data_IF_988779705776
#
_entry.id   IF_988779705776
#
_cell.length_a   1.000
_cell.length_b   1.000
_cell.length_c   1.000
_cell.angle_alpha   90.00
_cell.angle_beta   90.00
_cell.angle_gamma   90.00
#
_symmetry.space_group_name_H-M   'P 1'
#
loop_
_entity.id
_entity.type
_entity.pdbx_description
1 polymer ?
#
# COMPACT_ATOMS: atom_id res chain seq x y z
N UNK A 1 -13.74 13.31 -0.41
CA UNK A 1 -13.80 13.95 -1.26
C UNK A 1 -12.96 14.13 -2.69
N UNK A 2 -12.68 13.85 -4.08
CA UNK A 2 -11.67 13.76 -4.03
C UNK A 2 -10.62 14.37 -4.73
N UNK A 3 -9.53 14.18 -4.48
CA UNK A 3 -7.76 15.59 -5.05
C UNK A 3 -8.31 16.33 -5.71
N UNK A 4 -8.10 17.43 -5.31
CA UNK A 4 -8.57 18.75 -6.35
C UNK A 4 -6.69 19.22 -7.24
N UNK A 5 -7.16 19.04 -8.42
CA UNK A 5 -5.97 19.63 -9.08
C UNK A 5 -5.37 20.39 -8.38
N UNK A 6 -5.10 21.16 -7.75
CA UNK A 6 -3.99 21.78 -6.58
C UNK A 6 -3.76 20.82 -5.94
N UNK A 7 -4.21 20.25 -5.44
CA UNK A 7 -3.56 18.80 -4.34
C UNK A 7 -2.64 17.73 -5.64
N UNK A 8 -3.14 17.67 -6.51
CA UNK A 8 -2.45 16.84 -7.32
C UNK A 8 -1.05 17.10 -7.70
N UNK A 9 -0.79 18.68 -8.16
CA UNK A 9 0.14 19.50 -8.63
C UNK A 9 0.74 19.42 -7.61
N UNK A 10 0.56 19.46 -6.57
CA UNK A 10 1.54 20.26 -5.23
C UNK A 10 2.49 18.66 -5.05
N UNK A 11 0.98 17.44 -5.09
CA UNK A 11 1.58 16.38 -5.18
C UNK A 11 3.24 15.30 -6.17
N UNK A 12 2.47 16.17 -7.04
CA UNK A 12 3.08 15.88 -8.43
C UNK A 12 5.31 16.42 -8.12
N UNK A 13 4.99 17.75 -7.74
CA UNK A 13 5.89 18.64 -7.13
C UNK A 13 7.01 17.97 -6.32
N UNK A 14 5.67 17.52 -5.16
CA UNK A 14 6.79 16.87 -4.20
C UNK A 14 7.59 15.38 -4.66
N UNK A 15 6.85 14.96 -5.22
CA UNK A 15 6.97 13.49 -5.55
C UNK A 15 8.35 13.77 -6.13
N UNK A 16 8.66 14.46 -7.21
CA UNK A 16 9.99 14.63 -8.54
C UNK A 16 10.85 15.11 -7.29
N UNK A 17 10.93 16.27 -6.37
CA UNK A 17 11.94 16.67 -5.61
C UNK A 17 12.51 15.73 -4.60
N UNK A 18 11.54 15.14 -3.90
CA UNK A 18 11.61 13.76 -3.28
C UNK A 18 12.65 12.65 -3.93
N UNK A 19 11.69 12.27 -5.62
CA UNK A 19 13.19 11.38 -6.41
C UNK A 19 14.06 11.95 -6.84
N UNK A 20 14.26 13.08 -6.38
CA UNK A 20 15.75 14.10 -6.81
C UNK A 20 16.73 14.15 -5.53
N UNK A 21 16.16 13.73 -4.65
CA UNK A 21 17.22 13.36 -3.31
C UNK A 21 17.42 12.60 -2.97
N UNK A 22 16.49 11.42 -3.43
CA UNK A 22 16.96 10.25 -3.01
C UNK A 22 17.13 8.98 -3.92
N UNK A 23 17.64 8.24 -3.24
CA UNK A 23 18.35 6.37 -4.33
C UNK A 23 17.27 5.54 -4.16
N UNK A 24 16.47 5.57 -2.79
CA UNK A 24 15.67 4.38 -1.95
C UNK A 24 14.73 4.34 -3.59
N UNK A 25 13.81 3.39 -3.82
CA UNK A 25 12.77 3.77 -4.30
C UNK A 25 11.65 4.23 -3.83
N UNK A 26 10.67 4.90 -4.54
CA UNK A 26 9.69 5.82 -4.40
C UNK A 26 8.43 4.74 -4.61
N UNK A 27 7.30 5.50 -3.81
CA UNK A 27 5.89 4.83 -4.07
C UNK A 27 4.63 6.12 -3.84
N UNK A 28 3.76 6.10 -4.50
CA UNK A 28 2.62 7.16 -4.92
C UNK A 28 1.40 6.40 -4.40
N UNK A 29 0.73 7.55 -2.99
CA UNK A 29 -0.48 6.83 -3.07
C UNK A 29 -0.86 7.99 -2.78
N UNK A 30 -2.54 8.37 -3.44
CA UNK A 30 -2.90 9.67 -3.33
C UNK A 30 -4.18 9.33 -2.36
N UNK A 31 -4.48 9.38 -2.04
CA UNK A 31 -5.88 9.49 -1.50
C UNK A 31 -6.84 8.43 -1.58
N UNK A 32 -6.91 7.37 -0.78
CA UNK A 32 -7.90 6.26 -1.19
C UNK A 32 -7.83 5.42 -2.25
N UNK A 33 -7.96 6.02 -3.70
CA UNK A 33 -8.05 5.11 -4.79
C UNK A 33 -8.08 6.17 -6.06
N UNK A 34 -7.30 7.18 -5.31
CA UNK A 34 -7.27 8.06 -6.49
C UNK A 34 -6.31 7.31 -8.10
N UNK A 35 -6.44 6.45 -8.71
CA UNK A 35 -5.59 4.96 -8.82
C UNK A 35 -4.99 5.68 -10.14
N UNK A 36 -6.23 6.88 -11.02
CA UNK A 36 -5.37 7.64 -12.41
C UNK A 36 -4.47 8.75 -11.86
N UNK A 37 -4.44 9.40 -11.07
CA UNK A 37 -4.11 10.17 -10.61
C UNK A 37 -2.46 9.60 -10.24
N UNK A 38 -2.41 8.31 -9.16
CA UNK A 38 -1.67 7.87 -8.53
C UNK A 38 -0.29 7.45 -9.56
N UNK A 39 -0.62 6.66 -10.59
CA UNK A 39 0.05 6.41 -11.79
C UNK A 39 0.19 7.24 -12.75
N UNK A 40 -0.30 8.01 -12.89
CA UNK A 40 0.15 9.56 -13.91
C UNK A 40 0.99 9.96 -12.91
N UNK A 41 1.21 10.84 -11.46
CA UNK A 41 2.24 11.23 -11.11
C UNK A 41 3.45 10.41 -11.06
N UNK A 42 3.15 8.60 -10.34
CA UNK A 42 4.41 8.03 -9.98
C UNK A 42 5.48 7.77 -11.77
N UNK A 43 4.32 7.85 -13.12
CA UNK A 43 5.38 7.66 -14.10
C UNK A 43 5.78 9.08 -14.48
N UNK A 44 5.24 10.34 -14.33
CA UNK A 44 5.74 11.43 -14.62
C UNK A 44 6.98 11.79 -13.70
N UNK A 45 6.81 11.19 -12.63
CA UNK A 45 8.11 11.78 -11.33
C UNK A 45 9.36 10.66 -11.27
N UNK A 46 8.75 9.66 -11.93
CA UNK A 46 10.24 8.51 -12.09
C UNK A 46 9.85 7.89 -10.07
N UNK A 47 8.81 7.82 -9.99
CA UNK A 47 8.31 6.47 -9.04
C UNK A 47 8.31 5.49 -9.14
N UNK A 48 8.14 4.25 -8.19
CA UNK A 48 8.66 2.98 -8.67
C UNK A 48 7.66 1.66 -8.69
N UNK A 49 6.72 2.75 -7.79
CA UNK A 49 5.18 1.75 -7.82
C UNK A 49 4.20 2.71 -7.05
N UNK A 50 3.28 2.20 -7.33
CA UNK A 50 1.90 2.93 -6.74
C UNK A 50 1.14 1.92 -5.72
N UNK A 51 0.39 2.55 -4.42
CA UNK A 51 -0.46 1.65 -3.57
C UNK A 51 -2.07 1.68 -4.09
N UNK A 52 -2.62 1.29 -4.40
CA UNK A 52 -4.06 0.92 -5.06
C UNK A 52 -5.21 0.78 -3.94
N UNK A 53 -5.99 1.09 -3.36
CA UNK A 53 -6.67 0.58 -2.45
C UNK A 53 -7.55 -0.28 -2.70
N UNK A 54 -8.25 0.25 -3.92
CA UNK A 54 -9.84 -0.39 -4.72
C UNK A 54 -9.09 -1.33 -6.32
N UNK A 55 -8.70 -2.37 -5.85
CA UNK A 55 -7.90 -2.91 -6.95
C UNK A 55 -9.20 -3.71 -7.67
N UNK A 56 -9.73 -5.31 -6.99
CA UNK A 56 -10.38 -6.10 -7.62
C UNK A 56 -11.82 -5.47 -6.67
N UNK A 57 -12.34 -5.37 -6.18
CA UNK A 57 -13.01 -5.44 -4.77
C UNK A 57 -13.81 -4.17 -5.02
N UNK A 58 -15.94 -4.67 -4.95
CA UNK A 58 -16.78 -3.12 -4.91
C UNK A 58 -16.54 -2.94 -3.68
N UNK A 59 -16.47 -1.46 -3.17
CA UNK A 59 -16.02 -1.62 -1.83
C UNK A 59 -16.85 -0.60 -0.88
N UNK A 60 -17.49 -1.09 0.34
CA UNK A 60 -18.59 0.39 0.88
C UNK A 60 -18.10 1.13 1.71
N UNK A 61 -17.59 2.12 2.00
CA UNK A 61 -16.71 2.82 2.81
C UNK A 61 -17.41 4.01 3.57
N UNK A 62 -16.96 5.03 4.55
CA UNK A 62 -17.91 6.07 4.68
C UNK A 62 -18.09 6.92 3.36
N UNK A 63 -17.17 7.09 2.60
CA UNK A 63 -17.86 8.05 1.38
C UNK A 63 -18.60 7.28 0.73
N UNK A 64 -19.10 6.29 0.88
CA UNK A 64 -20.10 6.02 -0.22
C UNK A 64 -19.46 4.62 -0.97
N UNK A 65 -19.90 3.97 -2.07
CA UNK A 65 -19.35 2.90 -3.07
C UNK A 65 -18.46 3.17 -3.54
N UNK A 66 -17.17 2.67 -3.49
CA UNK A 66 -16.02 2.83 -4.60
C UNK A 66 -15.84 1.45 -5.58
N UNK A 67 -16.00 1.70 -6.96
CA UNK A 67 -15.75 0.29 -7.79
C UNK A 67 -14.42 0.26 -7.88
N UNK A 68 -13.39 -0.98 -8.51
CA UNK A 68 -12.62 -1.73 -8.72
C UNK A 68 -12.04 -1.13 -10.14
N UNK A 69 -10.93 -1.22 -9.76
CA UNK A 69 -9.92 -0.51 -10.82
C UNK A 69 -9.06 -0.81 -11.52
N UNK A 70 -9.24 -2.29 -10.60
CA UNK A 70 -7.87 -3.42 -11.48
C UNK A 70 -7.87 -2.97 -13.24
N UNK A 71 -8.89 -3.55 -13.54
CA UNK A 71 -8.99 -3.38 -15.63
C UNK A 71 -8.94 -1.78 -16.10
N UNK A 72 -9.09 -0.48 -15.60
CA UNK A 72 -8.80 0.79 -16.14
C UNK A 72 -7.01 1.07 -15.52
N UNK A 73 -6.68 0.91 -14.37
CA UNK A 73 -5.52 1.19 -14.63
C UNK A 73 -4.20 0.36 -15.27
N UNK A 74 -5.12 -0.93 -15.25
CA UNK A 74 -3.63 -1.73 -15.93
C UNK A 74 -4.13 -1.56 -17.06
N UNK A 75 -4.91 -0.90 -18.14
CA UNK A 75 -4.83 -0.57 -19.79
C UNK A 75 -4.11 1.15 -19.36
N UNK A 76 -4.18 1.87 -18.39
CA UNK A 76 -3.92 2.80 -18.95
C UNK A 76 -2.39 2.72 -17.94
N UNK A 77 -1.43 1.91 -17.48
CA UNK A 77 -0.09 1.46 -17.38
C UNK A 77 -0.13 1.08 -18.61
N UNK A 78 -0.17 0.06 -19.37
CA UNK A 78 0.02 0.02 -20.49
C UNK A 78 0.40 1.28 -21.47
N UNK A 79 -0.68 1.58 -21.92
CA UNK A 79 -1.04 3.33 -22.70
C UNK A 79 -0.02 4.06 -22.40
N UNK A 80 0.33 3.95 -20.83
CA UNK A 80 1.51 5.42 -20.37
C UNK A 80 2.87 4.63 -21.01
N UNK A 81 3.31 2.88 -21.01
CA UNK A 81 4.18 2.75 -21.15
C UNK A 81 5.21 2.68 -19.72
N UNK A 82 4.12 2.73 -18.85
CA UNK A 82 4.59 3.20 -17.22
C UNK A 82 4.63 1.68 -16.77
N UNK A 83 5.60 0.37 -17.74
CA UNK A 83 5.71 -1.16 -17.34
C UNK A 83 6.27 -1.21 -16.19
N UNK A 84 7.30 0.08 -15.91
CA UNK A 84 8.19 0.17 -14.51
C UNK A 84 7.72 0.30 -13.27
N UNK A 85 6.14 1.31 -13.29
CA UNK A 85 5.80 1.28 -11.99
C UNK A 85 4.79 0.07 -11.55
N UNK A 86 4.97 -0.60 -10.42
CA UNK A 86 4.20 -1.52 -9.81
C UNK A 86 2.99 -1.24 -9.16
N UNK A 87 2.05 -2.05 -9.56
CA UNK A 87 0.89 -2.31 -8.59
C UNK A 87 0.79 -2.70 -7.43
N UNK A 88 0.87 -2.10 -6.28
CA UNK A 88 0.74 -2.71 -4.87
C UNK A 88 -1.04 -2.87 -4.54
N UNK A 89 -1.79 -3.85 -4.92
CA UNK A 89 -3.02 -3.72 -4.48
C UNK A 89 -3.20 -4.28 -3.05
N UNK A 90 -4.07 -3.26 -2.08
CA UNK A 90 -4.99 -3.73 -1.19
C UNK A 90 -5.89 -4.92 -1.30
N UNK A 91 -5.72 -5.98 -0.52
CA UNK A 91 -6.82 -6.60 -0.82
C UNK A 91 -8.00 -6.46 0.88
N UNK A 92 -9.15 -6.30 0.51
CA UNK A 92 -9.89 -6.26 2.03
C UNK A 92 -9.58 -4.70 2.76
N UNK A 93 -9.31 -3.76 1.99
CA UNK A 93 -8.73 -2.54 2.40
C UNK A 93 -9.80 -2.16 3.89
N UNK A 94 -8.55 -1.37 4.74
CA UNK A 94 -9.07 -0.67 6.13
C UNK A 94 -10.11 0.23 5.64
N UNK A 95 -11.10 0.25 6.75
CA UNK A 95 -12.22 1.07 6.98
C UNK A 95 -13.62 0.42 5.62
N UNK A 96 -13.24 -0.43 5.22
CA UNK A 96 -14.47 -0.74 4.51
C UNK A 96 -15.07 -1.98 4.73
N UNK A 97 -16.34 -2.49 3.91
CA UNK A 97 -16.74 -3.49 3.41
C UNK A 97 -16.46 -4.44 2.19
N UNK A 98 -16.73 -5.18 1.58
CA UNK A 98 -17.08 -5.80 0.49
C UNK A 98 -18.42 -5.35 0.05
N UNK A 99 -18.78 -4.82 -0.73
CA UNK A 99 -20.28 -4.66 -1.47
C UNK A 99 -21.09 -6.06 -1.53
N UNK A 100 -19.98 -7.14 -2.49
CA UNK A 100 -20.25 -8.59 -2.32
C UNK A 100 -19.31 -9.16 -1.26
N UNK A 101 -19.82 -10.15 -0.50
CA UNK A 101 -19.03 -11.06 0.62
C UNK A 101 -18.12 -12.00 -0.16
N UNK A 102 -16.77 -11.65 -0.45
CA UNK A 102 -15.73 -12.75 -0.79
C UNK A 102 -15.05 -12.81 0.30
N UNK A 103 -13.85 -13.98 0.21
CA UNK A 103 -12.74 -14.13 0.99
C UNK A 103 -11.53 -13.68 0.81
N UNK A 104 -10.60 -13.28 1.21
CA UNK A 104 -9.71 -12.76 1.34
C UNK A 104 -8.23 -13.26 0.15
N UNK A 105 -8.60 -14.50 0.28
CA UNK A 105 -8.56 -15.71 -0.60
C UNK A 105 -8.74 -15.36 -2.50
N UNK A 106 -9.84 -15.04 -2.13
CA UNK A 106 -10.13 -14.69 -3.76
C UNK A 106 -9.89 -13.76 -3.71
N UNK A 107 -9.94 -12.43 -3.35
CA UNK A 107 -9.45 -11.60 -3.68
C UNK A 107 -8.08 -11.24 -3.83
N UNK A 108 -7.24 -12.03 -2.78
CA UNK A 108 -5.70 -11.97 -3.46
C UNK A 108 -5.71 -12.77 -5.01
N UNK A 109 -6.30 -13.61 -5.51
CA UNK A 109 -6.11 -14.39 -6.38
C UNK A 109 -6.64 -13.71 -7.37
N UNK A 110 -7.92 -12.56 -7.66
CA UNK A 110 -8.36 -11.79 -8.45
C UNK A 110 -7.46 -10.92 -8.68
N UNK A 111 -6.80 -10.10 -7.30
CA UNK A 111 -5.84 -9.23 -7.96
C UNK A 111 -4.60 -9.60 -8.75
N UNK A 112 -4.37 -10.80 -8.37
CA UNK A 112 -2.69 -11.71 -9.01
C UNK A 112 -3.42 -11.45 -10.68
N UNK A 113 -4.41 -12.12 -10.42
CA UNK A 113 -4.76 -12.57 -12.06
C UNK A 113 -4.84 -11.08 -12.98
N UNK A 114 -5.31 -10.23 -12.29
CA UNK A 114 -6.24 -8.90 -12.93
C UNK A 114 -4.46 -8.27 -13.25
N UNK A 115 -2.92 -8.42 -12.64
CA UNK A 115 -1.83 -7.74 -13.06
C UNK A 115 -1.33 -7.26 -11.75
N UNK A 116 -1.97 -7.33 -10.66
CA UNK A 116 -1.01 -6.77 -9.81
C UNK A 116 0.92 -7.45 -9.12
N UNK A 117 1.20 -6.48 -8.74
CA UNK A 117 2.50 -6.92 -8.94
C UNK A 117 2.89 -7.26 -7.57
N UNK A 118 2.74 -6.64 -6.15
CA UNK A 118 2.51 -7.17 -4.96
C UNK A 118 1.14 -6.71 -4.51
N UNK A 119 1.01 -7.33 -3.11
CA UNK A 119 -0.49 -7.54 -2.26
C UNK A 119 -0.44 -7.18 -1.20
N UNK A 120 -1.17 -6.11 -0.35
CA UNK A 120 -1.40 -5.37 0.81
C UNK A 120 -2.71 -6.03 1.70
N UNK A 121 -2.09 -6.43 2.80
CA UNK A 121 -3.17 -7.35 3.54
C UNK A 121 -3.20 -5.80 5.00
N UNK A 122 -4.00 -5.53 5.34
CA UNK A 122 -3.86 -4.71 5.89
C UNK A 122 -5.09 -4.81 7.49
N UNK A 123 -4.30 -4.40 8.33
CA UNK A 123 -5.58 -4.26 9.84
C UNK A 123 -7.02 -3.62 8.99
N UNK A 124 -7.79 -3.73 10.40
CA UNK A 124 -9.01 -3.19 10.19
C UNK A 124 -9.03 -1.42 10.28
N UNK A 125 -7.93 -0.99 11.01
CA UNK A 125 -7.63 0.51 11.27
C UNK A 125 -6.73 0.89 11.66
N UNK A 126 -5.90 1.90 11.78
CA UNK A 126 -4.78 2.75 11.95
C UNK A 126 -4.37 2.08 12.94
N UNK A 127 -2.83 1.67 12.93
CA UNK A 127 -2.14 0.98 14.58
C UNK A 127 -2.96 0.02 14.73
N UNK A 128 -3.84 -1.03 14.48
CA UNK A 128 -4.69 -2.08 14.68
C UNK A 128 -3.52 -2.90 13.44
N UNK A 129 -2.77 -4.12 14.39
CA UNK A 129 -2.52 -5.28 14.05
C UNK A 129 -3.06 -6.03 12.62
N UNK A 130 -2.48 -6.42 11.76
CA UNK A 130 -2.93 -7.13 10.81
C UNK A 130 -3.05 -8.33 11.36
N UNK A 131 -4.07 -9.30 11.08
CA UNK A 131 -4.20 -10.39 11.34
C UNK A 131 -3.13 -11.14 10.67
N UNK A 132 -2.00 -11.54 11.16
CA UNK A 132 -1.18 -13.00 10.51
C UNK A 132 -1.46 -13.92 10.11
N UNK A 133 -2.47 -14.55 10.09
CA UNK A 133 -3.35 -15.79 9.49
C UNK A 133 -3.90 -15.48 8.44
N UNK A 134 -4.40 -14.25 7.94
CA UNK A 134 -5.24 -13.42 6.77
C UNK A 134 -3.55 -13.15 5.90
N UNK A 135 -2.55 -13.06 6.74
CA UNK A 135 -1.64 -12.80 5.67
C UNK A 135 -1.07 -14.23 5.18
N UNK A 136 -0.93 -15.24 6.17
CA UNK A 136 -0.36 -16.66 5.90
C UNK A 136 -1.53 -17.05 4.74
N UNK A 137 -2.40 -17.37 5.07
CA UNK A 137 -3.74 -17.42 3.98
C UNK A 137 -3.47 -16.81 2.73
N UNK A 138 -3.16 -15.33 2.34
CA UNK A 138 -2.64 -14.87 1.28
C UNK A 138 -1.54 -15.49 0.46
N UNK A 139 -0.42 -15.44 1.57
CA UNK A 139 0.79 -16.14 0.92
C UNK A 139 0.82 -17.58 0.51
N UNK A 140 -0.19 -18.39 1.16
CA UNK A 140 -0.25 -20.11 0.53
C UNK A 140 -1.28 -19.85 -0.51
N UNK A 141 -1.74 -18.56 -1.27
CA UNK A 141 -2.80 -18.18 -2.23
C UNK A 141 -2.10 -17.75 -3.66
N UNK A 142 -1.20 -17.29 -3.46
CA UNK A 142 -0.35 -16.17 -4.60
C UNK A 142 0.99 -16.23 -4.91
N UNK A 143 1.48 -16.10 -5.54
CA UNK A 143 3.11 -16.22 -6.06
C UNK A 143 3.73 -14.79 -5.76
N UNK A 144 2.70 -13.50 -5.58
CA UNK A 144 3.30 -12.67 -5.58
C UNK A 144 4.07 -12.13 -3.79
N UNK A 145 4.60 -11.03 -3.91
CA UNK A 145 4.61 -10.04 -2.61
C UNK A 145 3.99 -9.80 -1.97
N UNK A 146 3.70 -10.45 -0.40
CA UNK A 146 2.72 -9.88 0.18
C UNK A 146 3.51 -9.33 1.40
N UNK A 147 2.67 -8.00 2.08
CA UNK A 147 3.08 -6.53 2.57
C UNK A 147 1.93 -6.41 3.18
N UNK A 148 2.63 -6.49 4.79
CA UNK A 148 1.06 -5.92 6.09
C UNK A 148 1.53 -4.41 5.92
N UNK A 149 -0.09 -3.94 5.60
CA UNK A 149 -0.18 -2.53 5.65
C UNK A 149 -0.62 -1.90 6.91
N UNK A 150 -0.55 -2.25 7.75
CA UNK A 150 -0.85 -1.83 9.35
C UNK A 150 -0.18 -2.26 10.27
N UNK A 151 -0.19 -1.43 10.94
CA UNK A 151 0.38 -1.86 12.72
C UNK A 151 1.37 -2.29 12.76
N UNK A 152 1.94 -2.79 12.26
CA UNK A 152 3.51 -2.83 12.14
C UNK A 152 4.65 -2.05 12.88
N UNK A 153 5.48 -2.49 14.45
CA UNK A 153 5.90 -1.65 15.57
C UNK A 153 7.62 -2.47 15.10
N UNK A 154 8.18 -1.88 16.25
CA UNK A 154 9.54 -2.54 16.50
C UNK A 154 9.52 -3.33 17.63
N UNK A 155 8.35 -4.16 18.17
CA UNK A 155 7.73 -4.97 19.01
C UNK A 155 7.48 -6.08 18.07
N UNK A 156 6.70 -6.30 17.15
CA UNK A 156 6.19 -6.78 16.47
C UNK A 156 6.93 -6.96 14.73
N UNK A 157 7.43 -6.55 14.42
CA UNK A 157 8.26 -6.41 13.31
C UNK A 157 8.98 -7.66 12.79
N UNK A 158 9.46 -8.60 13.65
CA UNK A 158 10.51 -9.64 13.46
C UNK A 158 9.34 -11.22 12.99
N UNK A 159 7.95 -10.60 14.00
CA UNK A 159 7.19 -11.65 13.75
C UNK A 159 6.31 -11.51 12.10
N UNK A 160 5.94 -10.46 11.93
CA UNK A 160 5.39 -9.28 10.76
C UNK A 160 6.67 -10.48 9.65
N UNK A 161 7.73 -9.89 9.46
CA UNK A 161 8.82 -10.28 8.50
C UNK A 161 8.79 -11.57 8.19
N UNK A 162 8.71 -12.62 9.45
CA UNK A 162 8.26 -14.42 9.28
C UNK A 162 7.10 -14.77 8.65
N UNK A 163 6.31 -13.89 8.46
CA UNK A 163 5.03 -14.20 7.45
C UNK A 163 4.76 -13.16 6.70
N UNK A 164 5.58 -12.30 6.34
CA UNK A 164 5.14 -11.17 5.09
C UNK A 164 6.63 -11.08 4.34
N UNK A 165 6.24 -10.67 3.20
CA UNK A 165 7.87 -10.28 2.29
C UNK A 165 8.24 -8.77 2.96
N UNK A 166 7.36 -7.90 3.07
CA UNK A 166 7.49 -6.94 4.06
C UNK A 166 6.41 -6.06 4.41
N UNK A 167 6.70 -4.64 5.12
CA UNK A 167 5.48 -4.05 5.83
C UNK A 167 5.52 -2.14 5.27
N UNK A 168 4.50 -1.64 5.67
CA UNK A 168 4.40 -0.39 5.44
C UNK A 168 4.12 0.03 6.49
N UNK A 169 5.02 0.65 7.14
CA UNK A 169 4.91 1.47 8.55
C UNK A 169 5.05 3.20 8.57
N UNK A 170 4.03 3.42 9.54
CA UNK A 170 3.70 5.55 9.71
C UNK A 170 3.81 5.33 10.81
N UNK A 171 2.84 5.34 11.76
CA UNK A 171 2.68 6.00 12.94
C UNK A 171 3.83 6.29 14.21
N UNK A 172 4.19 4.56 14.07
CA UNK A 172 5.18 4.06 14.48
C UNK A 172 6.83 4.24 14.78
N UNK A 173 6.85 5.41 13.72
CA UNK A 173 7.87 5.61 13.14
C UNK A 173 8.04 7.32 13.18
N UNK A 174 6.80 7.78 14.22
CA UNK A 174 6.90 8.87 14.17
C UNK A 174 6.74 9.57 15.70
N UNK A 175 6.92 10.38 16.18
CA UNK A 175 7.41 11.08 17.51
C UNK A 175 5.75 10.80 18.44
N UNK A 176 5.93 9.91 19.47
CA UNK A 176 4.86 9.93 20.41
C UNK A 176 3.63 9.10 19.81
N UNK A 177 4.44 8.28 18.41
CA UNK A 177 3.37 7.30 17.92
C UNK A 177 2.14 8.17 17.26
N UNK A 178 2.19 9.47 16.65
CA UNK A 178 1.19 10.22 16.06
C UNK A 178 1.05 10.58 14.39
N UNK A 179 0.29 10.48 14.15
CA UNK A 179 0.18 10.74 12.05
C UNK A 179 0.60 12.05 12.08
N UNK A 180 0.65 12.42 13.34
CA UNK A 180 0.79 14.48 13.16
C UNK A 180 2.07 14.94 13.21
N UNK A 181 3.08 14.13 14.10
CA UNK A 181 4.15 14.57 14.52
C UNK A 181 5.43 14.39 13.34
N UNK A 182 6.30 14.93 13.69
CA UNK A 182 7.70 14.76 12.67
C UNK A 182 7.96 12.95 12.85
N UNK A 183 8.79 12.76 12.22
CA UNK A 183 9.24 11.23 11.95
C UNK A 183 10.65 11.57 12.83
N UNK A 184 9.95 10.05 13.77
CA UNK A 184 11.52 10.22 14.95
C UNK A 184 12.71 9.36 14.31
N UNK A 185 14.09 9.63 14.25
CA UNK A 185 14.76 9.09 14.20
C UNK A 185 15.13 7.78 14.63
N UNK A 186 15.05 8.03 16.03
CA UNK A 186 15.16 7.23 17.14
C UNK A 186 14.24 5.92 17.04
N UNK A 187 13.24 6.18 16.75
CA UNK A 187 11.71 5.25 16.56
C UNK A 187 12.33 4.47 15.26
N UNK A 188 12.94 5.50 14.54
CA UNK A 188 13.56 4.92 12.97
C UNK A 188 14.29 3.53 13.26
N UNK A 189 15.10 4.28 14.00
CA UNK A 189 16.78 3.14 14.06
C UNK A 189 16.18 2.06 14.94
N UNK A 190 15.15 2.26 16.11
CA UNK A 190 14.75 1.33 17.06
C UNK A 190 14.22 0.19 16.02
N UNK A 191 13.35 0.69 15.15
CA UNK A 191 12.50 -0.04 13.88
C UNK A 191 13.29 -0.97 12.95
N UNK A 192 14.04 -0.01 12.49
CA UNK A 192 14.87 -0.88 11.87
C UNK A 192 16.25 -2.09 12.32
N UNK A 193 16.59 -1.54 13.52
CA UNK A 193 17.37 -2.32 14.43
C UNK A 193 16.77 -4.27 14.65
N UNK A 194 14.91 -4.08 15.84
CA UNK A 194 14.53 -4.98 15.27
C UNK A 194 14.52 -5.56 13.86
N UNK A 195 14.33 -5.05 13.50
CA UNK A 195 13.76 -5.89 11.49
C UNK A 195 14.59 -6.23 11.27
N UNK A 196 16.42 -6.02 10.98
CA UNK A 196 17.36 -6.75 10.77
C UNK A 196 17.86 -7.85 11.96
N UNK A 197 17.54 -7.62 13.13
CA UNK A 197 17.43 -9.26 13.63
C UNK A 197 16.37 -10.44 13.17
N UNK A 198 15.50 -10.41 12.68
CA UNK A 198 15.00 -11.33 11.90
C UNK A 198 15.62 -11.71 10.99
N UNK A 199 15.95 -12.81 11.30
CA UNK A 199 16.78 -14.02 10.46
C UNK A 199 15.67 -14.46 9.52
N UNK A 200 15.98 -13.99 8.21
CA UNK A 200 15.28 -14.96 6.90
C UNK A 200 15.39 -16.42 6.97
#
# INVERSE_FOLDING_TARGET
>A
GEPTATQLALMAAIVREIRQTVTIPIGVNVQFNAWEAEIGIAYACGAQFVRVEVFVETLVAAQGIVPPCSAQITRLRKALGADGVALWADVQTKYTTPLVPQSIVQAARDAQSAGADALIVTGAGNGQATPLEAVAQVKAAVSLPVIVGSGTNAANVSQVLQAADGAIVGSSLKEGGSVYNAVSAQASDDFMRAARQTKR
#
